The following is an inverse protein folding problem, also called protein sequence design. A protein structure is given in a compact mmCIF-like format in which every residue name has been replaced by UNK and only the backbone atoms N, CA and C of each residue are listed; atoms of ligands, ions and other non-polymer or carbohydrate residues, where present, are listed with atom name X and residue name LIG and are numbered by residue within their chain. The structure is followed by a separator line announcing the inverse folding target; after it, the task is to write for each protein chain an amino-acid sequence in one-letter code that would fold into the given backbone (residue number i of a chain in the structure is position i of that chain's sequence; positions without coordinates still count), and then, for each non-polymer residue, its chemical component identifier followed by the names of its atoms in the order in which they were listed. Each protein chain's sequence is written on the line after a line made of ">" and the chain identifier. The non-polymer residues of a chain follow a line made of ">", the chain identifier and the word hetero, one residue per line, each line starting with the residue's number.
data_IF_048600707630
#
_entry.id   IF_048600707630
#
_cell.length_a   1.000
_cell.length_b   1.000
_cell.length_c   1.000
_cell.angle_alpha   90.00
_cell.angle_beta   90.00
_cell.angle_gamma   90.00
#
_symmetry.space_group_name_H-M   'P 1'
#
loop_
_entity.id
_entity.type
_entity.pdbx_description
1 polymer ?
#
# COMPACT_ATOMS: atom_id res chain seq x y z
N UNK A 1 6.64 -2.97 -8.73
CA UNK A 1 6.06 -1.74 -8.23
C UNK A 1 4.77 -2.03 -8.70
N UNK A 2 3.60 -0.88 -8.34
CA UNK A 2 2.00 -1.73 -8.67
C UNK A 2 1.86 -1.80 -9.96
N UNK A 3 0.79 -2.34 -10.72
CA UNK A 3 0.82 -2.73 -12.27
C UNK A 3 0.58 -1.94 -13.13
N UNK A 4 0.62 -0.37 -12.96
CA UNK A 4 0.69 0.25 -14.13
C UNK A 4 1.95 1.02 -14.49
N UNK A 5 3.22 0.75 -13.88
CA UNK A 5 4.15 1.14 -14.46
C UNK A 5 5.19 -0.39 -15.52
N UNK A 6 4.97 -1.40 -14.74
CA UNK A 6 5.20 -2.77 -15.34
C UNK A 6 4.04 -3.07 -17.03
N UNK A 7 3.18 -2.73 -16.18
CA UNK A 7 1.93 -2.92 -17.81
C UNK A 7 2.48 -2.12 -18.90
N UNK A 8 2.83 -0.57 -18.61
CA UNK A 8 3.36 0.43 -19.55
C UNK A 8 4.67 0.02 -20.31
N UNK A 9 5.88 -0.41 -19.52
CA UNK A 9 7.07 -1.04 -20.30
C UNK A 9 6.63 -2.49 -20.83
N UNK A 10 5.56 -3.48 -20.88
CA UNK A 10 5.27 -4.07 -21.33
C UNK A 10 4.31 -3.84 -22.89
N UNK A 11 3.40 -2.53 -22.55
CA UNK A 11 3.04 -2.05 -23.90
C UNK A 11 4.05 -1.56 -24.73
N UNK A 12 5.16 -0.51 -24.44
CA UNK A 12 5.98 -0.11 -25.41
C UNK A 12 6.87 -1.18 -25.68
N UNK A 13 6.91 -2.58 -25.48
CA UNK A 13 7.78 -3.39 -25.53
C UNK A 13 9.22 -3.64 -24.73
N UNK A 14 9.78 -3.10 -23.72
CA UNK A 14 10.73 -2.86 -23.18
C UNK A 14 10.78 -3.99 -22.38
N UNK A 15 9.83 -5.43 -22.16
CA UNK A 15 10.21 -5.97 -21.63
C UNK A 15 9.93 -7.69 -22.18
N UNK A 16 10.17 -8.68 -21.67
CA UNK A 16 10.24 -10.03 -22.10
C UNK A 16 8.91 -10.48 -21.90
N UNK A 17 8.14 -10.67 -23.08
CA UNK A 17 6.84 -11.25 -23.30
C UNK A 17 6.73 -12.38 -22.59
N UNK A 18 5.45 -11.85 -21.64
CA UNK A 18 4.99 -12.85 -20.93
C UNK A 18 5.78 -12.85 -19.60
N UNK A 19 6.48 -12.35 -18.74
CA UNK A 19 7.31 -12.00 -17.91
C UNK A 19 6.96 -11.85 -16.53
N UNK A 20 5.43 -10.94 -17.05
CA UNK A 20 4.91 -9.88 -15.98
C UNK A 20 4.24 -10.83 -15.17
N UNK A 21 4.35 -10.61 -13.80
CA UNK A 21 3.50 -11.55 -12.75
C UNK A 21 2.70 -10.25 -11.74
N UNK A 22 1.74 -10.67 -11.26
CA UNK A 22 1.39 -9.96 -9.83
C UNK A 22 1.23 -10.98 -8.84
N UNK A 23 2.64 -10.33 -7.95
CA UNK A 23 3.24 -11.68 -6.77
C UNK A 23 2.19 -10.80 -6.07
N UNK A 24 1.98 -10.06 -5.49
CA UNK A 24 0.71 -9.53 -4.26
C UNK A 24 -0.12 -8.68 -4.54
N UNK A 25 -1.00 -8.73 -3.93
CA UNK A 25 -2.03 -7.36 -3.56
C UNK A 25 -1.87 -6.75 -2.21
N UNK A 26 -1.58 -5.44 -2.19
CA UNK A 26 -1.15 -4.63 -1.08
C UNK A 26 -2.27 -4.67 -0.64
N UNK A 27 -2.47 -4.08 1.15
CA UNK A 27 -3.88 -3.81 1.97
C UNK A 27 -3.45 -2.50 2.43
N UNK A 28 -4.31 -1.68 2.48
CA UNK A 28 -3.95 -0.15 2.88
C UNK A 28 -4.73 -0.59 4.93
N UNK A 29 -4.00 0.21 5.34
CA UNK A 29 -4.60 0.21 6.64
C UNK A 29 -4.47 2.11 6.98
N UNK A 30 -5.22 2.26 7.64
CA UNK A 30 -5.26 3.64 8.69
C UNK A 30 -4.68 2.95 9.83
N UNK A 31 -3.75 4.02 9.97
CA UNK A 31 -2.59 3.70 11.56
C UNK A 31 -2.36 4.69 12.68
N UNK A 32 -2.14 4.63 13.72
CA UNK A 32 -1.87 5.37 14.50
C UNK A 32 -0.59 5.14 15.32
N UNK A 33 0.58 5.72 15.41
CA UNK A 33 1.12 5.34 16.50
C UNK A 33 0.68 5.28 17.91
N UNK A 34 -0.30 5.74 17.92
CA UNK A 34 -0.55 5.85 19.55
C UNK A 34 -1.74 4.56 19.87
N UNK A 35 -1.33 3.79 21.04
CA UNK A 35 -2.28 2.24 21.41
C UNK A 35 -3.91 3.13 21.21
N UNK A 36 -4.93 2.41 20.64
CA UNK A 36 -6.19 2.90 21.02
C UNK A 36 -6.62 3.82 20.20
N UNK A 37 -5.71 4.69 19.16
CA UNK A 37 -6.20 5.99 18.72
C UNK A 37 -7.17 5.43 17.42
N UNK A 38 -7.10 4.27 16.52
CA UNK A 38 -7.77 4.04 15.90
C UNK A 38 -7.89 3.10 16.40
N UNK A 39 -9.84 2.52 16.05
CA UNK A 39 -11.20 1.37 16.93
C UNK A 39 -11.00 0.15 16.04
N UNK A 40 -9.95 0.09 15.08
CA UNK A 40 -10.16 -1.02 14.19
C UNK A 40 -11.34 -0.67 13.44
N UNK A 41 -12.03 0.62 13.45
CA UNK A 41 -13.66 0.20 12.49
C UNK A 41 -13.31 1.63 11.48
N UNK A 42 -12.14 2.68 11.85
CA UNK A 42 -12.27 4.07 10.94
C UNK A 42 -13.19 4.62 11.52
N UNK A 43 -13.86 4.60 12.45
CA UNK A 43 -15.09 5.54 12.93
C UNK A 43 -14.31 7.15 13.35
N UNK A 44 -12.99 6.84 13.84
CA UNK A 44 -12.24 7.89 14.31
C UNK A 44 -12.15 9.25 12.51
N UNK A 45 -12.17 8.94 11.86
CA UNK A 45 -12.22 9.84 10.30
C UNK A 45 -13.69 10.40 10.68
N UNK A 46 -14.45 9.90 10.92
CA UNK A 46 -15.57 10.61 10.75
C UNK A 46 -16.05 11.57 11.67
N UNK A 47 -15.17 10.89 13.12
CA UNK A 47 -15.23 11.59 14.46
C UNK A 47 -14.48 13.03 14.22
N UNK A 48 -13.84 13.00 13.05
CA UNK A 48 -12.72 14.26 12.99
C UNK A 48 -12.16 14.80 14.04
N UNK A 49 -11.43 14.37 14.79
CA UNK A 49 -10.94 15.04 16.23
C UNK A 49 -9.31 15.09 15.87
N UNK A 50 -9.13 14.65 14.95
CA UNK A 50 -7.84 14.75 14.61
C UNK A 50 -7.07 16.68 13.73
N UNK A 51 -5.98 16.73 13.96
CA UNK A 51 -5.64 17.76 13.07
C UNK A 51 -4.90 17.91 11.76
N UNK A 52 -4.07 16.35 11.77
CA UNK A 52 -3.43 16.08 10.63
C UNK A 52 -3.87 14.40 9.78
N UNK A 53 -4.08 14.20 8.98
CA UNK A 53 -3.76 12.87 8.38
C UNK A 53 -3.00 12.84 7.40
N UNK A 54 -2.07 11.86 7.20
CA UNK A 54 -1.34 11.56 6.64
C UNK A 54 -1.60 10.75 5.16
N UNK A 55 -1.26 11.14 4.31
CA UNK A 55 -1.63 10.28 2.85
C UNK A 55 -0.10 9.77 1.86
N UNK A 56 -0.20 9.49 1.24
CA UNK A 56 0.98 9.26 0.17
C UNK A 56 0.14 9.99 -0.98
N UNK A 57 1.26 10.80 -1.74
CA UNK A 57 0.48 11.20 -2.98
C UNK A 57 -0.43 10.63 -3.98
N UNK A 58 -1.50 11.30 -3.99
CA UNK A 58 -2.19 9.89 -5.01
C UNK A 58 -2.30 10.14 -6.67
N UNK A 59 -1.05 11.07 -7.36
CA UNK A 59 -0.63 11.05 -8.03
C UNK A 59 0.46 10.60 -8.74
N UNK A 60 1.45 9.72 -7.79
CA UNK A 60 2.43 9.05 -7.84
C UNK A 60 2.44 7.81 -6.96
N UNK A 61 1.94 7.41 -6.31
CA UNK A 61 1.99 6.46 -5.21
C UNK A 61 0.10 5.55 -5.23
N UNK A 62 0.10 4.36 -5.40
CA UNK A 62 -0.82 3.71 -5.55
C UNK A 62 -1.26 3.89 -4.14
N UNK A 63 -1.38 3.61 -2.79
CA UNK A 63 -1.62 3.72 -1.83
C UNK A 63 -1.95 4.85 -1.37
N UNK A 64 -1.75 6.21 -1.46
CA UNK A 64 -2.23 7.61 -2.31
C UNK A 64 -3.30 7.61 -2.53
N UNK A 65 -3.54 7.26 -4.14
CA UNK A 65 -4.91 6.80 -4.90
C UNK A 65 -5.86 6.15 -4.04
N UNK A 66 -5.73 5.11 -3.24
CA UNK A 66 -6.55 4.13 -2.74
C UNK A 66 -6.96 5.07 -1.71
N UNK A 67 -6.09 5.72 -1.11
CA UNK A 67 -6.47 6.09 0.04
C UNK A 67 -7.78 7.51 0.09
N UNK A 68 -7.34 8.27 -1.43
CA UNK A 68 -8.26 8.99 -1.45
C UNK A 68 -9.69 8.42 -1.77
N UNK A 69 -9.81 7.50 -2.49
CA UNK A 69 -10.70 6.41 -3.20
C UNK A 69 -11.42 5.81 -1.84
N UNK A 70 -11.26 5.92 -0.55
CA UNK A 70 -11.51 5.47 0.76
C UNK A 70 -12.22 6.57 1.10
N UNK A 71 -11.85 7.63 1.24
CA UNK A 71 -12.05 8.95 1.52
C UNK A 71 -13.38 9.32 0.92
N UNK A 72 -13.80 9.04 -0.61
CA UNK A 72 -14.90 9.44 -1.29
C UNK A 72 -15.66 8.71 -1.04
N UNK A 73 -15.68 7.39 -0.83
CA UNK A 73 -16.46 6.22 -0.62
C UNK A 73 -17.03 6.30 0.57
N UNK A 74 -16.68 7.06 1.21
CA UNK A 74 -17.04 7.40 3.17
C UNK A 74 -17.92 9.04 2.78
N UNK A 75 -17.75 9.33 1.64
CA UNK A 75 -18.54 10.87 1.66
C UNK A 75 -17.22 11.92 2.62
N UNK A 76 -15.92 11.38 3.29
CA UNK A 76 -15.47 12.26 4.00
C UNK A 76 -14.17 13.39 3.16
N UNK A 77 -13.83 13.30 2.14
CA UNK A 77 -13.23 14.26 1.51
C UNK A 77 -12.93 15.58 1.76
N UNK A 78 -14.09 16.08 1.35
CA UNK A 78 -14.61 17.75 1.96
C UNK A 78 -14.06 18.08 3.52
N UNK A 79 -14.42 16.85 4.22
CA UNK A 79 -14.09 17.10 5.48
C UNK A 79 -12.55 16.76 5.87
N UNK A 80 -12.15 15.99 5.34
CA UNK A 80 -10.64 16.24 5.85
C UNK A 80 -9.28 16.75 4.75
N UNK A 81 -9.89 17.42 3.72
CA UNK A 81 -9.10 18.27 2.76
C UNK A 81 -7.98 19.10 3.52
N UNK A 82 -8.27 19.76 4.48
CA UNK A 82 -7.46 20.64 4.91
C UNK A 82 -6.59 20.37 5.95
N UNK A 83 -6.86 19.03 6.27
CA UNK A 83 -5.66 18.50 7.28
C UNK A 83 -5.10 17.30 6.66
N UNK A 84 -5.27 17.18 5.60
CA UNK A 84 -4.49 16.11 4.63
C UNK A 84 -2.66 16.76 4.41
N UNK A 85 -2.02 15.68 5.20
CA UNK A 85 -0.47 16.21 4.90
C UNK A 85 0.07 14.93 3.83
N UNK A 86 0.56 15.32 2.89
CA UNK A 86 0.65 14.78 1.62
C UNK A 86 2.40 14.05 1.75
N UNK A 87 2.82 13.11 1.76
CA UNK A 87 4.16 12.13 1.56
C UNK A 87 4.57 12.38 -0.13
N UNK A 88 5.74 12.62 -0.25
CA UNK A 88 5.93 11.79 -1.52
C UNK A 88 5.77 10.46 -2.18
N UNK A 89 5.62 9.56 -1.01
CA UNK A 89 5.46 8.07 -1.16
C UNK A 89 4.86 7.79 0.04
N UNK A 90 4.85 6.19 0.02
CA UNK A 90 3.97 5.39 1.31
C UNK A 90 4.62 5.39 2.31
N UNK A 91 6.47 5.55 2.20
CA UNK A 91 7.40 5.68 3.50
C UNK A 91 7.27 7.06 4.14
N UNK A 92 7.69 7.61 3.24
CA UNK A 92 7.24 9.18 3.69
C UNK A 92 5.97 9.79 5.23
N UNK A 93 4.72 9.05 4.05
CA UNK A 93 3.57 8.93 4.85
C UNK A 93 3.62 8.37 6.22
N UNK A 94 4.32 6.93 5.93
CA UNK A 94 4.16 5.98 7.58
C UNK A 94 5.10 7.05 8.12
N UNK A 95 6.27 7.88 7.62
CA UNK A 95 7.06 8.48 8.77
C UNK A 95 6.27 9.63 9.35
N UNK A 96 5.60 10.73 8.51
CA UNK A 96 4.64 11.32 9.29
C UNK A 96 3.86 11.20 10.84
N UNK A 97 3.00 10.15 10.23
CA UNK A 97 2.59 9.37 11.75
C UNK A 97 3.83 8.49 12.66
N UNK A 98 4.54 8.13 12.13
CA UNK A 98 5.56 7.49 13.12
C UNK A 98 6.31 8.37 13.99
N UNK A 99 6.73 9.50 13.44
CA UNK A 99 7.11 10.87 14.16
C UNK A 99 6.20 11.39 14.85
N UNK A 100 5.19 11.19 14.73
CA UNK A 100 4.03 12.44 15.45
C UNK A 100 3.75 13.71 14.68
N UNK A 101 4.25 13.62 13.83
CA UNK A 101 4.12 15.09 12.87
C UNK A 101 2.86 14.86 12.40
N UNK A 102 1.59 13.80 12.04
CA UNK A 102 0.52 13.38 11.87
C UNK A 102 -0.01 12.33 13.17
N UNK A 103 -1.19 12.59 13.52
CA UNK A 103 -1.67 11.30 14.72
C UNK A 103 -2.39 10.43 14.14
N UNK A 104 -2.39 10.27 12.63
CA UNK A 104 -3.12 8.89 12.01
C UNK A 104 -2.79 9.21 10.45
N UNK A 105 -2.35 8.12 9.96
CA UNK A 105 -2.86 8.41 8.03
C UNK A 105 -2.70 6.62 7.33
N UNK A 106 -2.67 6.85 6.39
CA UNK A 106 -3.01 5.80 5.54
C UNK A 106 -1.45 5.30 4.84
N UNK A 107 -1.33 3.86 5.40
CA UNK A 107 -0.16 3.39 5.11
C UNK A 107 -0.31 2.31 4.52
N UNK A 108 0.97 1.25 3.84
CA UNK A 108 0.46 0.20 3.30
C UNK A 108 1.10 -0.84 4.93
N UNK A 109 -0.40 -1.95 4.65
CA UNK A 109 -0.37 -2.86 6.33
C UNK A 109 0.86 -3.26 6.21
N UNK A 110 1.89 -3.67 5.47
CA UNK A 110 3.15 -4.13 5.76
C UNK A 110 3.77 -3.51 6.32
N UNK A 111 3.54 -2.19 6.52
CA UNK A 111 4.77 -1.37 6.95
C UNK A 111 4.55 -1.16 8.91
N UNK A 112 3.19 -2.26 9.53
CA UNK A 112 2.69 -2.23 10.81
C UNK A 112 2.05 -3.32 10.78
N UNK A 113 2.44 -4.55 10.06
CA UNK A 113 2.01 -6.00 10.74
C UNK A 113 3.00 -6.78 10.66
N UNK A 114 2.93 -7.63 10.80
CA UNK A 114 3.46 -9.03 10.90
C UNK A 114 3.11 -9.94 11.78
N UNK A 115 2.88 -11.11 10.86
CA UNK A 115 2.82 -12.32 12.17
C UNK A 115 1.46 -12.35 12.47
N UNK A 116 0.46 -11.86 11.57
CA UNK A 116 -1.08 -11.86 12.46
C UNK A 116 -1.09 -10.57 13.20
N UNK A 117 -0.51 -9.51 13.04
CA UNK A 117 -0.93 -8.59 13.91
C UNK A 117 0.11 -7.49 13.53
N UNK A 118 -0.94 -6.08 14.44
CA UNK A 118 0.15 -4.66 14.21
C UNK A 118 0.73 -5.03 14.71
N UNK A 119 2.19 -4.40 14.62
CA UNK A 119 3.17 -4.64 15.31
C UNK A 119 3.65 -3.45 16.35
N UNK A 120 2.61 -2.32 16.39
CA UNK A 120 2.74 -1.24 17.02
C UNK A 120 1.71 -0.45 17.22
N UNK A 121 1.08 0.69 17.80
CA UNK A 121 0.08 1.58 17.88
C UNK A 121 -1.43 0.54 17.90
N UNK A 122 -2.22 1.46 16.87
CA UNK A 122 -3.47 1.09 16.47
C UNK A 122 -4.09 1.00 14.97
N UNK A 123 -4.47 0.09 14.55
CA UNK A 123 -4.74 0.41 13.24
C UNK A 123 -6.09 0.16 12.72
N UNK A 124 -7.04 0.44 11.87
CA UNK A 124 -7.89 -0.24 11.40
C UNK A 124 -7.67 -0.74 9.59
N UNK A 125 -7.40 -1.95 9.60
CA UNK A 125 -7.45 -2.34 7.94
C UNK A 125 -8.80 -2.41 7.15
N UNK A 126 -8.31 -1.90 6.27
CA UNK A 126 -9.26 -1.24 5.32
C UNK A 126 -10.09 -2.19 4.35
N UNK A 127 -11.40 -2.03 4.30
CA UNK A 127 -11.97 -2.90 3.55
C UNK A 127 -11.46 -3.47 1.96
N UNK A 128 -11.15 -4.02 1.38
CA UNK A 128 -10.88 -4.02 -0.13
C UNK A 128 -11.67 -3.66 -0.66
N UNK A 129 -12.96 -3.90 -0.41
CA UNK A 129 -14.47 -2.96 -1.52
C UNK A 129 -14.46 -1.28 -1.32
N UNK A 130 -13.64 -0.46 -0.77
CA UNK A 130 -13.53 0.67 -0.40
C UNK A 130 -12.23 1.73 -1.09
N UNK A 131 -11.73 0.27 -2.13
CA UNK A 131 -10.93 1.23 -3.09
C UNK A 131 -10.18 0.23 -4.06
N UNK A 132 -9.54 0.54 -5.40
CA UNK A 132 -9.06 -0.74 -6.37
C UNK A 132 -7.75 -1.00 -5.58
N UNK A 133 -8.17 -2.45 -6.09
CA UNK A 133 -6.23 -3.46 -5.48
C UNK A 133 -5.69 -2.74 -6.31
N UNK A 134 -4.27 -3.34 -4.92
CA UNK A 134 -3.25 -2.59 -5.24
C UNK A 134 -2.43 -3.46 -5.13
N UNK A 135 -2.17 -4.15 -6.95
CA UNK A 135 -1.33 -5.00 -7.38
C UNK A 135 -0.14 -4.67 -7.50
N UNK A 136 0.77 -5.78 -7.06
CA UNK A 136 2.24 -5.53 -6.80
C UNK A 136 2.91 -6.81 -8.38
N UNK A 137 3.14 -5.80 -9.07
CA UNK A 137 4.08 -6.59 -10.26
C UNK A 137 5.37 -6.75 -10.29
N UNK A 138 6.03 -7.57 -10.81
CA UNK A 138 7.23 -7.71 -11.30
C UNK A 138 7.42 -7.96 -13.18
N UNK A 139 7.99 -7.88 -13.35
CA UNK A 139 8.48 -7.92 -14.87
C UNK A 139 9.44 -8.09 -15.58
N UNK A 140 10.27 -8.94 -16.04
CA UNK A 140 11.63 -8.89 -16.49
C UNK A 140 12.01 -8.13 -17.35
N UNK A 141 12.58 -6.86 -17.79
CA UNK A 141 13.04 -6.28 -18.75
C UNK A 141 13.90 -6.76 -19.78
N UNK A 142 13.69 -6.25 -21.07
CA UNK A 142 15.05 -6.66 -22.38
C UNK A 142 15.98 -6.99 -21.85
N UNK A 143 16.74 -5.94 -21.10
CA UNK A 143 18.27 -6.18 -20.79
C UNK A 143 18.24 -7.21 -20.00
N UNK A 144 17.67 -7.93 -18.97
CA UNK A 144 17.44 -9.07 -17.96
C UNK A 144 17.69 -10.56 -18.45
N UNK A 145 16.89 -10.01 -20.31
CA UNK A 145 16.70 -11.73 -20.84
C UNK A 145 17.04 -12.53 -20.33
N UNK A 146 18.59 -12.40 -21.06
CA UNK A 146 19.82 -13.77 -20.44
C UNK A 146 20.04 -13.77 -19.10
N UNK A 147 19.19 -13.36 -18.22
CA UNK A 147 19.51 -13.36 -17.16
C UNK A 147 19.16 -14.67 -16.31
N UNK A 148 19.92 -15.54 -16.18
CA UNK A 148 19.67 -16.73 -15.28
C UNK A 148 18.77 -16.57 -13.74
N UNK A 149 19.28 -15.11 -13.24
CA UNK A 149 19.08 -14.98 -12.00
C UNK A 149 17.71 -14.28 -11.99
N UNK A 150 17.29 -13.30 -13.07
CA UNK A 150 16.68 -13.08 -13.48
C UNK A 150 15.03 -13.68 -13.03
N UNK A 151 15.43 -14.50 -13.94
CA UNK A 151 13.97 -15.80 -14.06
C UNK A 151 13.94 -16.26 -12.82
N UNK A 152 15.09 -16.85 -12.67
CA UNK A 152 15.06 -17.67 -10.90
C UNK A 152 13.85 -16.85 -9.57
N UNK A 153 14.26 -15.40 -9.90
CA UNK A 153 13.99 -14.60 -9.22
C UNK A 153 12.27 -14.74 -9.00
N UNK A 154 11.94 -14.44 -10.41
CA UNK A 154 10.45 -14.22 -10.77
C UNK A 154 9.58 -15.88 -10.65
N UNK A 155 10.12 -16.99 -10.80
CA UNK A 155 10.11 -18.11 -10.59
C UNK A 155 9.66 -18.10 -9.27
N UNK A 156 10.66 -17.88 -8.54
CA UNK A 156 10.69 -17.80 -6.97
C UNK A 156 9.37 -17.38 -6.56
N UNK A 157 9.32 -16.27 -6.57
CA UNK A 157 8.05 -15.37 -6.46
C UNK A 157 6.70 -15.99 -6.56
N UNK A 158 6.66 -16.60 -7.56
CA UNK A 158 5.09 -17.37 -8.01
C UNK A 158 5.51 -18.82 -6.91
N UNK A 159 6.69 -18.95 -6.39
CA UNK A 159 6.67 -20.02 -5.48
C UNK A 159 5.79 -20.14 -4.14
N UNK A 160 5.21 -21.17 -3.57
CA UNK A 160 4.28 -21.09 -2.03
C UNK A 160 5.43 -20.74 -0.71
N UNK A 161 6.98 -20.73 -1.17
CA UNK A 161 7.94 -20.28 -0.17
C UNK A 161 7.89 -18.64 0.19
N UNK A 162 7.56 -17.76 -1.27
CA UNK A 162 7.37 -16.30 -1.70
C UNK A 162 5.76 -16.12 -1.14
N UNK A 163 4.71 -16.78 -1.15
CA UNK A 163 3.80 -17.01 -1.13
C UNK A 163 3.61 -16.75 0.50
N UNK A 164 3.95 -17.93 1.37
CA UNK A 164 4.09 -17.76 2.81
C UNK A 164 4.60 -16.34 3.47
N UNK A 165 5.89 -16.12 3.17
CA UNK A 165 6.78 -14.84 3.34
C UNK A 165 5.79 -13.32 2.97
N UNK A 166 5.06 -13.49 1.91
CA UNK A 166 4.20 -12.44 1.59
C UNK A 166 3.03 -12.24 2.57
N UNK A 167 2.60 -13.09 2.48
CA UNK A 167 1.38 -13.37 3.78
C UNK A 167 1.51 -12.66 5.13
N UNK A 168 2.44 -12.99 5.28
CA UNK A 168 3.41 -12.57 7.01
C UNK A 168 2.97 -11.21 7.14
N UNK A 169 3.68 -10.12 6.18
CA UNK A 169 3.18 -8.76 6.11
C UNK A 169 1.83 -8.66 5.72
N UNK A 170 0.89 -9.57 5.46
CA UNK A 170 -0.75 -8.74 5.18
C UNK A 170 -0.62 -8.84 3.92
N UNK A 171 0.09 -8.97 3.22
CA UNK A 171 -0.42 -8.81 1.83
C UNK A 171 -1.40 -10.04 1.40
N UNK A 172 -2.17 -9.80 0.12
CA UNK A 172 -2.80 -10.92 -0.39
C UNK A 172 -2.19 -11.63 -1.39
N UNK A 173 -2.81 -12.50 -2.11
CA UNK A 173 -2.40 -13.47 -3.21
C UNK A 173 -3.34 -13.90 -4.49
#
# INVERSE_FOLDING_TARGET
>A
ADDTTPGRLESEGDTVKGSRITYAVGTLALWSAKDGYVDGTGQVLKDNGFQHLSIANPKAAPYGLAATQVLDKLGLTAQVKSKLVEGQNITQAYQFVSTGNAELGFVALSQVYKDGKVTGGSAWIVPAELHDPIKQDAVILNKGRDNPAAVALVDYLKGPKAAAIIQTYGYQR
#
